data_IF_456092183493
#
_entry.id   IF_456092183493
#
_cell.length_a   1.000
_cell.length_b   1.000
_cell.length_c   1.000
_cell.angle_alpha   90.00
_cell.angle_beta   90.00
_cell.angle_gamma   90.00
#
_symmetry.space_group_name_H-M   'P 1'
#
loop_
_entity.id
_entity.type
_entity.pdbx_description
1 polymer ?
#
# COMPACT_ATOMS: atom_id res chain seq x y z
N UNK A 1 -11.40 24.64 -10.78
CA UNK A 1 -12.40 24.10 -10.62
C UNK A 1 -12.57 22.72 -10.02
N UNK A 2 -12.79 22.39 -9.58
CA UNK A 2 -12.93 20.96 -9.24
C UNK A 2 -13.94 20.05 -8.89
N UNK A 3 -14.31 19.03 -9.90
CA UNK A 3 -15.21 17.99 -10.21
C UNK A 3 -14.82 16.68 -9.74
N UNK A 4 -14.20 16.57 -8.39
CA UNK A 4 -14.87 14.73 -8.26
C UNK A 4 -16.17 14.64 -7.94
N UNK A 5 -16.79 14.25 -8.56
CA UNK A 5 -18.17 13.92 -8.37
C UNK A 5 -18.40 12.29 -7.78
N UNK A 6 -19.23 12.13 -6.89
CA UNK A 6 -19.65 10.52 -6.56
C UNK A 6 -21.00 10.31 -6.87
N UNK A 7 -21.11 8.86 -7.32
CA UNK A 7 -22.35 8.37 -6.65
C UNK A 7 -22.39 7.53 -6.21
N UNK A 8 -23.38 8.08 -4.85
CA UNK A 8 -23.20 6.71 -3.90
C UNK A 8 -24.89 6.01 -3.87
N UNK A 9 -24.45 5.17 -3.13
CA UNK A 9 -26.05 4.27 -2.62
C UNK A 9 -26.23 4.69 -1.00
N UNK A 10 -27.37 5.03 -0.83
CA UNK A 10 -27.89 5.61 0.30
C UNK A 10 -27.76 4.60 1.56
N UNK A 11 -26.50 4.49 2.20
CA UNK A 11 -26.00 3.85 3.42
C UNK A 11 -25.41 4.11 4.39
N UNK A 12 -24.44 5.15 4.31
CA UNK A 12 -22.78 5.56 4.63
C UNK A 12 -23.27 6.16 6.29
N UNK A 13 -22.61 5.62 7.41
CA UNK A 13 -22.19 6.47 8.40
C UNK A 13 -21.67 7.52 8.39
N UNK A 14 -21.90 8.49 9.54
CA UNK A 14 -21.36 9.96 9.59
C UNK A 14 -19.55 9.74 9.52
N UNK A 15 -18.94 8.68 10.34
CA UNK A 15 -17.45 9.05 10.21
C UNK A 15 -17.58 8.34 8.51
N UNK A 16 -17.87 7.30 7.71
CA UNK A 16 -17.66 7.05 6.55
C UNK A 16 -17.90 8.34 5.31
N UNK A 17 -18.99 9.11 5.76
CA UNK A 17 -19.40 10.61 4.79
C UNK A 17 -17.66 11.31 5.43
N UNK A 18 -16.91 12.22 6.34
CA UNK A 18 -16.17 12.59 7.00
C UNK A 18 -14.86 12.14 6.28
N UNK A 19 -14.92 10.53 6.24
CA UNK A 19 -13.71 9.91 5.73
C UNK A 19 -13.51 10.02 4.01
N UNK A 20 -14.53 9.86 3.84
CA UNK A 20 -14.85 9.90 2.33
C UNK A 20 -15.03 11.39 1.57
N UNK A 21 -15.03 12.37 2.23
CA UNK A 21 -15.01 13.88 2.12
C UNK A 21 -13.59 14.16 2.11
N UNK A 22 -12.85 13.97 3.46
CA UNK A 22 -11.24 13.85 3.48
C UNK A 22 -10.65 13.05 2.46
N UNK A 23 -11.15 12.03 1.47
CA UNK A 23 -10.41 10.82 0.49
C UNK A 23 -10.68 12.24 -0.65
N UNK A 24 -11.87 12.40 -0.74
CA UNK A 24 -12.28 13.13 -2.54
C UNK A 24 -10.76 14.24 -2.03
N UNK A 25 -11.13 15.20 -1.60
CA UNK A 25 -10.45 16.26 -1.71
C UNK A 25 -8.66 15.93 -1.59
N UNK A 26 -8.27 15.12 -0.88
CA UNK A 26 -6.94 13.92 -1.19
C UNK A 26 -6.73 13.49 -2.56
N UNK A 27 -7.71 12.95 -3.19
CA UNK A 27 -7.86 12.35 -4.92
C UNK A 27 -7.90 13.45 -5.89
N UNK A 28 -8.34 14.50 -5.29
CA UNK A 28 -8.73 15.64 -6.57
C UNK A 28 -7.29 16.59 -6.88
N UNK A 29 -6.28 16.30 -5.99
CA UNK A 29 -5.03 16.26 -6.77
C UNK A 29 -4.61 15.18 -7.41
N UNK A 30 -4.65 16.05 -8.96
CA UNK A 30 -3.97 15.24 -10.43
C UNK A 30 -3.00 13.80 -10.22
N UNK A 31 -1.50 14.11 -9.87
CA UNK A 31 -0.88 13.12 -9.15
C UNK A 31 -1.50 12.34 -8.25
N UNK A 32 -2.16 12.44 -7.37
CA UNK A 32 -3.06 11.13 -6.37
C UNK A 32 -3.95 10.39 -7.49
N UNK A 33 -4.83 11.14 -8.25
CA UNK A 33 -5.60 10.34 -9.19
C UNK A 33 -5.53 9.39 -9.66
N UNK A 34 -4.18 9.80 -10.57
CA UNK A 34 -3.16 9.53 -11.51
C UNK A 34 -2.73 8.12 -10.64
N UNK A 35 -2.08 8.16 -9.87
CA UNK A 35 -1.48 6.98 -9.17
C UNK A 35 -2.97 5.86 -8.74
N UNK A 36 -3.66 6.53 -8.21
CA UNK A 36 -4.78 5.49 -8.42
C UNK A 36 -5.45 4.70 -9.84
N UNK A 37 -5.32 5.65 -10.41
CA UNK A 37 -5.84 4.93 -11.49
C UNK A 37 -4.98 4.04 -12.38
N UNK A 38 -3.41 4.26 -12.44
CA UNK A 38 -2.54 3.51 -12.76
C UNK A 38 -2.60 2.12 -11.74
N UNK A 39 -3.03 1.77 -10.53
CA UNK A 39 -3.11 0.96 -10.47
C UNK A 39 -4.30 -0.19 -10.24
N UNK A 40 -5.27 0.85 -10.44
CA UNK A 40 -7.22 0.24 -10.55
C UNK A 40 -7.10 -0.25 -12.08
N UNK A 41 -6.42 0.64 -12.92
CA UNK A 41 -6.64 -0.38 -14.12
C UNK A 41 -5.54 -0.78 -14.81
N UNK A 42 -4.49 -1.13 -13.85
CA UNK A 42 -3.53 -2.44 -14.20
C UNK A 42 -4.56 -3.33 -14.29
N UNK A 43 -3.70 -4.16 -16.04
CA UNK A 43 -4.18 -5.34 -16.29
C UNK A 43 -2.92 -6.23 -16.03
N UNK A 44 -3.55 -7.85 -15.66
CA UNK A 44 -2.43 -8.49 -15.55
C UNK A 44 -1.81 -9.03 -16.62
N UNK A 45 -0.59 -8.84 -17.03
CA UNK A 45 0.42 -9.05 -17.71
C UNK A 45 0.67 -8.23 -18.63
N UNK A 46 0.40 -6.69 -18.81
CA UNK A 46 0.50 -5.83 -19.77
C UNK A 46 1.61 -4.61 -18.96
N UNK A 47 1.45 -5.10 -17.27
CA UNK A 47 2.22 -3.78 -16.80
C UNK A 47 2.74 -4.92 -15.25
N UNK A 48 4.08 -4.52 -14.94
CA UNK A 48 4.30 -5.11 -13.50
C UNK A 48 3.89 -4.09 -12.30
N UNK A 49 3.39 -3.08 -12.73
CA UNK A 49 3.17 -2.54 -11.29
C UNK A 49 0.96 -3.50 -11.42
N UNK A 50 0.52 -3.22 -10.46
CA UNK A 50 -0.74 -3.90 -9.79
C UNK A 50 -0.92 -3.54 -7.76
N UNK A 51 -2.22 -3.90 -8.14
CA UNK A 51 -2.42 -3.86 -6.22
C UNK A 51 -1.84 -5.04 -5.81
N UNK A 52 -1.32 -5.63 -6.24
CA UNK A 52 -1.65 -6.96 -5.71
C UNK A 52 0.13 -6.88 -5.62
N UNK A 53 0.87 -6.38 -6.60
CA UNK A 53 2.39 -6.29 -5.92
C UNK A 53 2.77 -5.10 -5.19
N UNK A 54 1.46 -4.31 -5.15
CA UNK A 54 1.51 -3.30 -3.95
C UNK A 54 1.35 -3.93 -2.19
N UNK A 55 0.42 -5.04 -2.48
CA UNK A 55 0.17 -5.28 -1.35
C UNK A 55 1.33 -6.90 -1.22
N UNK A 56 2.33 -7.53 -2.06
CA UNK A 56 3.52 -7.91 -2.04
C UNK A 56 4.33 -7.35 -1.57
N UNK A 57 4.82 -6.18 -2.06
CA UNK A 57 5.79 -5.51 -1.09
C UNK A 57 5.45 -5.04 -0.17
N UNK A 58 4.44 -4.42 0.51
CA UNK A 58 4.00 -3.88 1.67
C UNK A 58 4.34 -5.46 3.35
N UNK A 59 3.48 -6.45 2.79
CA UNK A 59 3.70 -7.44 3.22
C UNK A 59 4.23 -8.41 3.49
N UNK A 60 5.20 -8.81 2.36
CA UNK A 60 6.21 -9.80 2.24
C UNK A 60 7.73 -9.30 2.12
N UNK A 61 7.69 -7.91 0.97
CA UNK A 61 8.79 -7.87 0.43
C UNK A 61 9.91 -6.41 1.46
N UNK A 62 8.62 -6.12 2.11
CA UNK A 62 9.71 -4.69 2.28
C UNK A 62 9.91 -5.65 4.03
N UNK A 63 8.86 -6.65 4.75
CA UNK A 63 9.04 -7.21 5.95
C UNK A 63 10.04 -7.85 5.93
N UNK A 64 10.28 -8.53 4.95
CA UNK A 64 11.52 -10.07 4.88
C UNK A 64 12.47 -9.14 4.69
N UNK A 65 13.08 -7.75 3.95
CA UNK A 65 13.95 -6.92 3.79
C UNK A 65 14.36 -5.82 5.03
N UNK A 66 13.31 -5.42 5.78
CA UNK A 66 13.49 -4.43 6.61
C UNK A 66 13.41 -3.39 5.95
N UNK A 67 12.61 -2.90 4.88
CA UNK A 67 12.83 -1.61 3.73
C UNK A 67 12.46 -0.72 4.51
N UNK A 68 13.49 0.50 4.71
CA UNK A 68 13.42 1.72 5.13
C UNK A 68 14.21 2.90 4.18
N UNK A 69 13.05 3.63 4.32
CA UNK A 69 13.81 4.99 3.53
C UNK A 69 13.37 6.74 4.18
N UNK A 70 13.72 7.26 3.91
CA UNK A 70 13.44 8.68 4.84
C UNK A 70 12.72 9.47 3.42
N UNK A 71 11.28 10.07 4.13
CA UNK A 71 10.36 10.82 3.66
C UNK A 71 10.77 12.39 3.89
N UNK A 72 10.59 13.83 3.08
CA UNK A 72 10.53 15.33 3.54
C UNK A 72 9.31 15.25 3.51
N UNK A 73 8.77 15.89 4.90
CA UNK A 73 7.07 16.28 4.96
C UNK A 73 7.75 17.60 5.59
N UNK A 74 6.82 18.65 5.21
CA UNK A 74 6.57 19.67 5.65
C UNK A 74 8.14 20.58 6.19
N UNK A 75 8.73 20.27 5.46
CA UNK A 75 10.68 20.71 5.36
C UNK A 75 11.39 19.40 6.84
N UNK A 76 10.68 19.06 7.64
CA UNK A 76 11.37 17.56 8.54
C UNK A 76 11.16 16.55 7.37
N UNK A 77 12.60 16.07 7.96
CA UNK A 77 13.10 14.34 7.54
C UNK A 77 12.34 13.62 8.51
N UNK A 78 11.43 12.24 7.92
CA UNK A 78 10.66 11.56 8.43
C UNK A 78 11.20 10.63 7.95
N UNK A 79 11.97 8.91 9.17
CA UNK A 79 12.30 7.75 8.60
C UNK A 79 11.02 7.40 8.80
N UNK A 80 10.56 6.02 7.64
CA UNK A 80 9.55 5.48 7.37
C UNK A 80 10.21 4.00 7.41
N UNK A 81 9.78 3.17 8.19
CA UNK A 81 9.97 1.43 8.02
C UNK A 81 8.56 0.66 7.62
N UNK A 82 8.42 0.50 6.21
CA UNK A 82 7.90 -0.06 5.33
C UNK A 82 6.48 -0.89 6.49
N UNK A 83 7.14 -1.70 6.96
CA UNK A 83 6.11 -2.62 7.41
C UNK A 83 5.84 -2.29 9.21
N UNK A 84 6.28 -1.82 9.68
CA UNK A 84 5.78 -1.12 10.91
C UNK A 84 4.73 -0.13 11.17
N UNK A 85 5.00 0.82 9.46
CA UNK A 85 4.33 2.17 9.40
C UNK A 85 3.17 1.16 8.92
N UNK A 86 2.73 0.48 8.08
CA UNK A 86 1.61 -0.20 7.62
C UNK A 86 0.79 -0.77 8.92
N UNK A 87 1.74 -1.66 9.59
CA UNK A 87 0.96 -2.30 10.78
C UNK A 87 0.34 -1.13 11.73
N UNK A 88 1.47 -0.30 11.70
CA UNK A 88 0.22 1.06 12.96
C UNK A 88 -0.83 1.60 11.93
N UNK A 89 -0.99 1.77 10.59
CA UNK A 89 -2.04 2.29 9.81
C UNK A 89 -3.16 0.91 9.90
N UNK A 90 -3.24 -0.39 10.14
CA UNK A 90 -4.08 -1.37 9.59
C UNK A 90 -4.62 -0.68 11.17
N UNK A 91 -3.75 -0.76 12.38
CA UNK A 91 -4.43 -0.65 13.82
C UNK A 91 -5.06 0.55 13.79
N UNK A 92 -4.76 1.73 13.46
CA UNK A 92 -5.56 2.88 13.79
C UNK A 92 -7.31 3.14 12.91
N UNK A 93 -6.53 2.58 11.74
CA UNK A 93 -7.90 2.36 10.65
C UNK A 93 -8.74 1.04 10.98
N UNK A 94 -8.84 0.27 11.57
CA UNK A 94 -9.28 -1.42 11.89
C UNK A 94 -9.03 -1.93 10.03
N UNK A 95 -8.99 -3.29 10.30
CA UNK A 95 -8.87 -3.71 8.82
C UNK A 95 -9.98 -3.40 8.09
N UNK A 96 -11.26 -3.00 8.56
CA UNK A 96 -12.38 -2.93 7.36
C UNK A 96 -11.89 -1.54 6.41
N UNK A 97 -11.05 -0.76 7.13
CA UNK A 97 -11.09 1.32 6.14
C UNK A 97 -9.52 0.90 5.44
N UNK A 98 -9.02 -0.53 5.42
CA UNK A 98 -7.48 -0.14 5.12
C UNK A 98 -7.18 -1.47 4.28
N UNK A 99 -7.91 -1.78 3.31
CA UNK A 99 -7.48 -2.91 2.29
C UNK A 99 -7.49 -2.89 1.30
N UNK A 100 -6.55 -3.07 0.43
CA UNK A 100 -6.07 -2.96 -0.96
C UNK A 100 -7.04 -3.07 -2.29
N UNK A 101 -7.77 -4.61 -1.39
CA UNK A 101 -8.38 -4.99 -2.96
C UNK A 101 -10.28 -5.37 -2.39
N UNK A 102 -10.49 -4.27 -1.64
CA UNK A 102 -11.90 -3.63 -1.11
C UNK A 102 -12.75 -5.21 -1.03
N UNK A 103 -12.33 -6.33 -0.58
CA UNK A 103 -12.21 -7.34 -0.05
C UNK A 103 -13.92 -7.09 0.56
N UNK A 104 -15.09 -7.50 1.30
CA UNK A 104 -15.87 -7.90 1.61
C UNK A 104 -17.78 -7.21 1.38
N UNK A 105 -18.68 -8.12 0.86
CA UNK A 105 -19.61 -7.89 0.06
C UNK A 105 -21.07 -6.99 0.29
N UNK A 106 -20.65 -6.48 1.69
CA UNK A 106 -22.21 -5.94 2.20
C UNK A 106 -21.21 -4.20 2.83
N UNK A 107 -20.44 -3.95 2.78
CA UNK A 107 -20.02 -2.79 3.90
C UNK A 107 -18.83 -2.27 2.72
N UNK A 108 -18.62 -3.16 1.73
CA UNK A 108 -18.08 -2.17 0.56
C UNK A 108 -19.11 -1.72 -0.47
N UNK A 109 -19.14 -0.35 -0.20
CA UNK A 109 -19.41 0.05 -1.12
C UNK A 109 -18.60 0.93 -2.22
N UNK A 110 -18.92 0.44 -3.26
CA UNK A 110 -18.10 0.59 -4.50
C UNK A 110 -18.78 1.76 -4.95
N UNK A 111 -17.63 2.74 -5.12
CA UNK A 111 -17.94 4.42 -5.50
C UNK A 111 -17.23 4.58 -7.04
N UNK A 112 -18.26 5.45 -7.14
CA UNK A 112 -17.19 5.63 -8.72
C UNK A 112 -16.74 7.38 -8.42
N UNK A 113 -15.69 7.45 -8.71
CA UNK A 113 -15.25 9.38 -8.48
C UNK A 113 -14.27 9.56 -10.58
N UNK A 114 -14.83 10.83 -10.69
CA UNK A 114 -14.37 11.44 -12.03
C UNK A 114 -13.32 12.09 -11.50
N UNK A 115 -12.56 12.58 -12.53
CA UNK A 115 -11.89 13.62 -12.83
C UNK A 115 -12.13 14.76 -13.93
N UNK A 116 -11.64 15.59 -14.07
CA UNK A 116 -12.12 16.82 -14.48
C UNK A 116 -11.90 16.66 -15.86
N UNK A 117 -11.33 15.53 -16.43
CA UNK A 117 -11.49 15.01 -17.79
C UNK A 117 -12.29 13.95 -18.09
N UNK A 118 -13.61 13.55 -17.17
CA UNK A 118 -14.26 12.24 -17.60
C UNK A 118 -13.57 11.03 -17.45
N UNK A 119 -12.46 10.88 -16.55
CA UNK A 119 -11.68 9.40 -16.79
C UNK A 119 -12.47 9.19 -15.00
N UNK A 120 -13.60 7.66 -15.52
CA UNK A 120 -13.50 6.65 -14.28
C UNK A 120 -13.12 6.15 -13.52
N UNK A 121 -12.95 6.05 -12.41
CA UNK A 121 -12.42 4.93 -11.28
C UNK A 121 -13.54 4.18 -10.20
N UNK A 122 -14.01 3.27 -10.77
CA UNK A 122 -14.47 2.51 -9.99
C UNK A 122 -13.53 1.73 -8.46
N UNK A 123 -13.91 2.48 -7.18
CA UNK A 123 -13.32 2.04 -6.22
C UNK A 123 -13.98 1.69 -4.73
N UNK A 124 -13.67 2.14 -3.66
CA UNK A 124 -13.92 1.73 -2.35
C UNK A 124 -13.27 2.57 -0.98
N UNK A 125 -14.16 3.57 -0.17
CA UNK A 125 -13.59 4.14 0.68
C UNK A 125 -12.24 3.23 1.29
N UNK A 126 -11.97 2.09 1.70
CA UNK A 126 -10.61 1.79 2.07
C UNK A 126 -10.06 1.28 1.08
N UNK A 127 -10.10 1.17 -0.02
CA UNK A 127 -9.14 1.33 -1.01
C UNK A 127 -8.49 2.42 -0.98
N UNK A 128 -9.34 3.55 -1.20
CA UNK A 128 -8.83 4.85 -1.56
C UNK A 128 -8.22 4.99 -0.05
N UNK A 129 -8.57 5.07 1.33
CA UNK A 129 -7.72 4.83 2.51
C UNK A 129 -6.55 4.26 2.17
N UNK A 130 -6.20 3.26 1.87
CA UNK A 130 -5.21 2.35 2.01
C UNK A 130 -3.83 3.06 1.02
N UNK A 131 -4.37 3.76 -0.84
CA UNK A 131 -3.61 4.07 -1.49
C UNK A 131 -2.99 6.02 -1.09
N UNK A 132 -4.01 6.06 -0.29
CA UNK A 132 -4.00 7.49 0.26
C UNK A 132 -2.95 7.22 1.08
N UNK A 133 -2.58 6.53 2.08
CA UNK A 133 -1.65 6.39 3.10
C UNK A 133 -0.21 5.71 2.12
N UNK A 134 -0.13 4.91 1.15
CA UNK A 134 0.28 4.50 -0.12
C UNK A 134 1.38 5.66 -0.49
N UNK A 135 0.52 6.46 -0.62
CA UNK A 135 1.54 7.40 -1.39
C UNK A 135 1.90 8.50 -0.61
N UNK A 136 1.08 8.66 0.40
CA UNK A 136 2.11 10.10 1.74
C UNK A 136 3.06 9.17 2.41
N UNK A 137 3.30 8.16 2.43
CA UNK A 137 4.46 7.49 3.25
C UNK A 137 5.55 7.20 1.95
N UNK A 138 5.46 7.45 0.86
CA UNK A 138 6.78 7.42 -0.07
C UNK A 138 6.56 5.97 -1.10
N UNK A 139 5.37 5.29 -0.56
CA UNK A 139 5.48 3.22 -0.73
C UNK A 139 5.43 3.51 -2.12
N UNK A 140 4.81 4.18 -2.85
CA UNK A 140 4.95 4.33 -4.41
C UNK A 140 6.07 4.39 -5.15
N UNK A 141 6.23 5.59 -4.75
CA UNK A 141 7.81 6.16 -5.33
C UNK A 141 8.87 5.21 -5.26
N UNK A 142 8.94 4.63 -3.73
CA UNK A 142 9.79 3.19 -3.84
C UNK A 142 9.78 2.02 -4.97
N UNK A 143 8.75 1.88 -4.94
CA UNK A 143 8.29 0.94 -6.09
C UNK A 143 8.61 0.71 -7.24
N UNK A 144 7.92 2.19 -8.10
CA UNK A 144 8.59 2.99 -8.79
C UNK A 144 10.05 2.40 -9.60
N UNK A 145 10.87 2.55 -8.14
CA UNK A 145 12.49 2.63 -8.29
C UNK A 145 12.61 1.51 -8.41
N UNK A 146 11.96 -0.09 -7.81
CA UNK A 146 12.25 -1.27 -7.85
C UNK A 146 11.29 -2.31 -8.18
N UNK A 147 10.26 -1.88 -9.57
CA UNK A 147 9.19 -2.44 -9.51
C UNK A 147 9.72 -3.94 -10.13
N UNK A 148 11.00 -4.51 -10.84
CA UNK A 148 11.22 -5.48 -10.91
C UNK A 148 11.71 -6.30 -10.38
N UNK A 149 12.74 -5.70 -9.27
CA UNK A 149 13.12 -6.60 -8.15
C UNK A 149 11.97 -7.36 -7.46
N UNK A 150 10.73 -6.47 -6.89
CA UNK A 150 9.93 -6.71 -6.10
C UNK A 150 9.00 -7.46 -6.71
N UNK A 151 8.88 -7.20 -8.66
CA UNK A 151 8.17 -8.62 -8.99
C UNK A 151 8.82 -9.83 -9.17
N UNK A 152 9.87 -9.72 -9.41
CA UNK A 152 10.56 -10.73 -9.68
C UNK A 152 11.03 -11.79 -8.09
N UNK A 153 10.80 -11.36 -7.29
CA UNK A 153 10.62 -11.84 -5.73
C UNK A 153 9.19 -12.53 -5.47
N UNK A 154 8.27 -11.72 -5.82
CA UNK A 154 6.71 -12.21 -5.87
C UNK A 154 6.53 -13.57 -6.75
N UNK A 155 7.11 -13.40 -8.19
CA UNK A 155 7.01 -14.48 -8.77
C UNK A 155 7.79 -15.69 -8.99
N UNK A 156 9.21 -15.50 -8.37
CA UNK A 156 10.18 -16.71 -7.58
C UNK A 156 8.97 -17.59 -6.60
N UNK A 157 7.94 -16.68 -5.75
CA UNK A 157 7.12 -17.57 -4.37
C UNK A 157 6.10 -17.91 -5.26
N UNK A 158 5.67 -17.18 -6.15
CA UNK A 158 4.24 -17.98 -6.92
C UNK A 158 4.82 -18.93 -7.46
N UNK A 159 6.28 -19.66 -8.39
CA UNK A 159 6.51 -20.55 -8.62
C UNK A 159 7.11 -21.61 -8.14
N UNK A 160 6.95 -21.84 -6.49
CA UNK A 160 7.31 -22.86 -5.33
C UNK A 160 5.82 -23.52 -4.81
N UNK A 161 4.61 -23.43 -6.13
CA UNK A 161 3.27 -24.49 -5.84
C UNK A 161 4.14 -26.05 -6.60
N UNK A 162 4.56 -25.99 -6.42
CA UNK A 162 5.11 -27.72 -6.23
C UNK A 162 4.25 -28.41 -5.16
N UNK A 163 3.30 -28.98 -5.55
CA UNK A 163 3.19 -29.93 -4.60
C UNK A 163 3.70 -30.22 -2.96
N UNK A 164 3.68 -30.01 -2.02
CA UNK A 164 3.91 -30.19 -1.02
C UNK A 164 2.82 -31.22 0.15
N UNK A 165 3.38 -32.43 0.31
CA UNK A 165 2.05 -33.41 1.05
C UNK A 165 1.51 -32.59 2.12
N UNK A 166 0.07 -32.65 2.02
CA UNK A 166 -0.84 -31.93 3.15
C UNK A 166 -1.13 -31.38 5.06
N UNK A 167 0.23 -32.42 5.14
CA UNK A 167 0.46 -32.34 6.18
C UNK A 167 1.22 -31.80 7.18
N UNK A 168 1.85 -30.51 6.42
CA UNK A 168 2.35 -29.44 6.97
C UNK A 168 1.81 -27.88 7.56
N UNK A 169 1.56 -27.35 8.65
CA UNK A 169 0.99 -26.60 9.22
C UNK A 169 2.18 -25.12 8.37
N UNK A 170 0.74 -24.43 7.83
CA UNK A 170 1.16 -23.33 6.91
C UNK A 170 1.99 -22.40 7.62
N UNK A 171 3.47 -22.37 7.53
CA UNK A 171 4.21 -21.15 7.45
C UNK A 171 4.48 -19.79 7.38
N UNK A 172 4.36 -19.44 8.39
CA UNK A 172 4.49 -17.58 7.56
C UNK A 172 5.53 -17.12 6.22
N UNK A 173 5.18 -16.63 5.42
CA UNK A 173 5.64 -16.40 4.35
C UNK A 173 6.84 -15.74 4.59
N UNK A 174 6.98 -14.38 5.44
CA UNK A 174 7.92 -13.58 5.49
C UNK A 174 8.02 -13.77 7.06
N UNK A 175 9.43 -13.17 7.71
CA UNK A 175 9.55 -13.30 8.66
C UNK A 175 10.26 -11.68 9.02
N UNK A 176 9.89 -10.98 9.76
CA UNK A 176 10.58 -9.75 9.90
C UNK A 176 11.65 -9.38 10.10
N UNK A 177 12.74 -8.61 9.53
CA UNK A 177 14.05 -8.34 9.58
C UNK A 177 14.02 -8.00 10.59
N UNK A 178 13.52 -7.43 11.71
CA UNK A 178 13.56 -6.65 13.03
C UNK A 178 13.04 -7.75 13.93
N UNK A 179 13.03 -8.87 13.54
CA UNK A 179 12.94 -10.32 14.57
C UNK A 179 14.23 -11.17 14.22
N UNK A 180 15.48 -10.91 13.67
CA UNK A 180 16.05 -11.41 13.59
C UNK A 180 17.40 -10.53 14.19
N UNK A 181 18.26 -11.22 14.91
CA UNK A 181 19.41 -10.64 15.65
C UNK A 181 20.69 -10.65 14.36
N UNK A 182 20.91 -8.98 13.80
CA UNK A 182 21.98 -9.35 13.07
C UNK A 182 23.32 -8.81 13.82
N UNK A 183 24.49 -9.37 13.44
CA UNK A 183 25.71 -9.08 14.05
C UNK A 183 26.01 -8.22 13.16
N UNK A 184 26.80 -7.18 13.45
CA UNK A 184 27.34 -5.89 12.82
C UNK A 184 28.69 -5.96 13.04
N UNK A 185 29.70 -6.45 12.83
CA UNK A 185 31.31 -6.16 13.24
C UNK A 185 31.60 -5.00 13.07
N UNK A 186 31.67 -3.82 13.79
CA UNK A 186 32.45 -2.18 13.53
C UNK A 186 33.24 -1.85 14.28
N UNK A 187 34.42 -1.87 13.27
CA UNK A 187 35.20 -1.24 14.02
C UNK A 187 35.11 0.30 14.91
N UNK A 188 34.84 0.80 15.44
CA UNK A 188 34.78 1.75 16.14
C UNK A 188 36.25 2.84 16.80
N UNK A 189 36.68 4.29 16.11
CA UNK A 189 37.48 4.40 16.28
C UNK A 189 37.37 6.28 17.46
N UNK A 190 37.78 6.16 18.79
CA UNK A 190 37.24 7.45 19.50
C UNK A 190 38.56 7.39 20.17
N UNK A 191 38.56 9.31 19.75
CA UNK A 191 39.36 10.19 19.22
C UNK A 191 38.88 10.73 20.72
N UNK A 192 40.00 11.33 21.78
CA UNK A 192 39.66 12.42 22.84
C UNK A 192 40.38 13.60 22.17
N UNK A 193 39.53 14.79 23.10
CA UNK A 193 40.52 15.93 23.26
C UNK A 193 41.55 15.87 24.22
#
# INVERSE_FOLDING_TARGET
>A
MSAINTHQNNGLSFMDKFLLESLLKFFNEPYNFNILHRYRSAKKGKTNISVSLLDWFIVNYAKKNGIQYEIKKYGRRKTILVEQSYTAALYAHKKLYFDPFARGSKQGQDLIIYNDQGVEISTAIRQMNFFRWAISNGVIEYIDKHVDEIYKDMNKRSNRGRRKPSNHKKKQLSVSACKSLGIHSVKMTVKFE
#
